data_IF_398746205372
#
_entry.id   IF_398746205372
#
_cell.length_a   1.000
_cell.length_b   1.000
_cell.length_c   1.000
_cell.angle_alpha   90.00
_cell.angle_beta   90.00
_cell.angle_gamma   90.00
#
_symmetry.space_group_name_H-M   'P 1'
#
loop_
_entity.id
_entity.type
_entity.pdbx_description
1 polymer ?
#
# COMPACT_ATOMS: atom_id res chain seq x y z
N UNK A 1 -9.33 -3.84 14.10
CA UNK A 1 -9.52 -2.47 13.82
C UNK A 1 -10.57 -1.78 15.33
N UNK A 2 -10.12 -0.79 16.05
CA UNK A 2 -10.67 -0.57 17.19
C UNK A 2 -11.42 1.07 16.51
N UNK A 3 -12.55 0.86 16.55
CA UNK A 3 -13.68 2.04 16.14
C UNK A 3 -13.27 3.07 17.35
N UNK A 4 -13.08 4.41 17.28
CA UNK A 4 -12.65 5.08 18.50
C UNK A 4 -13.36 6.70 18.23
N UNK A 5 -14.68 6.30 18.18
CA UNK A 5 -15.02 7.90 18.78
C UNK A 5 -15.41 7.93 20.17
N UNK A 6 -14.53 8.50 20.91
CA UNK A 6 -14.95 8.55 22.29
C UNK A 6 -15.11 7.17 23.32
N UNK A 7 -14.52 6.03 23.45
CA UNK A 7 -14.69 5.23 23.93
C UNK A 7 -14.48 5.77 25.18
N UNK A 8 -15.17 4.81 26.34
CA UNK A 8 -14.75 4.97 27.59
C UNK A 8 -12.85 4.32 27.99
N UNK A 9 -12.18 5.02 29.21
CA UNK A 9 -11.22 4.51 28.76
C UNK A 9 -10.68 3.13 29.45
N UNK A 10 -11.61 2.53 30.06
CA UNK A 10 -11.38 1.11 30.39
C UNK A 10 -11.76 -0.31 29.15
N UNK A 11 -12.40 0.10 28.56
CA UNK A 11 -12.81 -0.32 27.54
C UNK A 11 -11.83 0.06 26.22
N UNK A 12 -11.34 0.70 25.95
CA UNK A 12 -9.54 1.28 25.29
C UNK A 12 -8.53 0.43 25.98
N UNK A 13 -8.40 0.19 27.24
CA UNK A 13 -7.37 -0.23 27.90
C UNK A 13 -7.69 -1.84 27.77
N UNK A 14 -8.73 -2.68 27.91
CA UNK A 14 -8.82 -3.57 27.63
C UNK A 14 -8.75 -4.27 25.44
N UNK A 15 -9.32 -3.16 25.15
CA UNK A 15 -9.42 -3.38 23.77
C UNK A 15 -7.43 -3.58 23.65
N UNK A 16 -7.01 -2.50 23.66
CA UNK A 16 -5.49 -2.52 23.65
C UNK A 16 -4.40 -3.48 24.29
N UNK A 17 -5.37 -4.31 25.48
CA UNK A 17 -4.45 -5.27 25.69
C UNK A 17 -5.11 -6.95 24.65
N UNK A 18 -6.02 -6.37 24.53
CA UNK A 18 -6.48 -7.77 23.73
C UNK A 18 -5.83 -7.83 22.21
N UNK A 19 -5.58 -6.82 21.51
CA UNK A 19 -4.85 -6.44 21.12
C UNK A 19 -3.25 -6.85 20.68
N UNK A 20 -2.73 -6.67 21.73
CA UNK A 20 -1.57 -7.13 22.04
C UNK A 20 -1.37 -8.80 22.10
N UNK A 21 -2.08 -9.59 23.27
CA UNK A 21 -2.45 -10.79 23.00
C UNK A 21 -2.99 -11.32 21.81
N UNK A 22 -3.31 -10.85 21.02
CA UNK A 22 -3.61 -10.87 19.27
C UNK A 22 -2.13 -11.24 18.40
N UNK A 23 -1.08 -10.08 19.51
CA UNK A 23 0.37 -10.84 18.81
C UNK A 23 0.99 -11.55 19.55
N UNK A 24 0.66 -12.42 20.55
CA UNK A 24 1.26 -13.07 21.27
C UNK A 24 2.52 -12.85 22.32
N UNK A 25 1.87 -11.12 22.73
CA UNK A 25 2.43 -10.43 24.05
C UNK A 25 1.38 -10.08 24.91
N UNK A 26 1.81 -11.48 25.88
CA UNK A 26 0.98 -11.96 27.30
C UNK A 26 1.43 -10.84 28.35
N UNK A 27 2.59 -10.33 28.41
CA UNK A 27 3.38 -9.77 29.78
C UNK A 27 3.97 -8.25 28.82
N UNK A 28 4.47 -7.55 29.39
CA UNK A 28 4.59 -6.31 30.05
C UNK A 28 4.03 -5.27 28.80
N UNK A 29 2.57 -5.12 28.40
CA UNK A 29 1.79 -3.97 28.17
C UNK A 29 1.33 -3.68 29.83
N UNK A 30 2.58 -2.28 29.94
CA UNK A 30 2.26 -1.68 31.06
C UNK A 30 1.25 -0.59 30.76
N UNK A 31 0.86 0.21 31.87
CA UNK A 31 -0.13 1.49 31.86
C UNK A 31 0.41 2.60 30.48
N UNK A 32 1.50 2.87 30.43
CA UNK A 32 2.23 4.02 29.54
C UNK A 32 2.03 3.17 28.51
N UNK A 33 1.77 2.23 27.87
CA UNK A 33 1.58 1.96 26.52
C UNK A 33 -0.10 2.38 26.30
N UNK A 34 -0.68 2.25 26.94
CA UNK A 34 -1.79 2.47 27.04
C UNK A 34 -2.00 3.99 26.68
N UNK A 35 -1.23 4.86 27.58
CA UNK A 35 -1.50 6.33 27.29
C UNK A 35 -0.70 6.82 26.25
N UNK A 36 0.30 6.18 25.62
CA UNK A 36 0.95 6.53 24.46
C UNK A 36 -0.16 6.11 23.13
N UNK A 37 -0.88 5.10 23.40
CA UNK A 37 -1.85 4.54 22.25
C UNK A 37 -2.97 5.85 22.31
N UNK A 38 -3.44 6.55 23.79
CA UNK A 38 -4.48 7.64 23.78
C UNK A 38 -4.03 9.02 23.05
N UNK A 39 -2.16 9.17 23.36
CA UNK A 39 -1.82 10.40 22.81
C UNK A 39 -1.65 10.32 21.48
N UNK A 40 -1.30 9.35 20.72
CA UNK A 40 -1.78 8.72 19.03
C UNK A 40 -3.24 9.09 18.67
N UNK A 41 -4.36 8.67 19.20
CA UNK A 41 -5.40 8.69 18.88
C UNK A 41 -6.04 10.58 18.33
N UNK A 42 -4.97 11.76 19.50
CA UNK A 42 -4.96 13.02 18.89
C UNK A 42 -3.79 13.22 18.27
N UNK A 43 -3.13 12.40 17.55
CA UNK A 43 -2.52 12.72 16.60
C UNK A 43 -3.02 12.93 15.06
N UNK A 44 -2.57 13.36 13.87
CA UNK A 44 -2.90 13.06 12.53
C UNK A 44 -2.79 11.57 11.88
N UNK A 45 -3.31 11.77 10.96
CA UNK A 45 -4.19 10.21 10.54
C UNK A 45 -2.61 9.76 9.59
N UNK A 46 -2.21 8.75 9.82
CA UNK A 46 -0.88 7.68 9.79
C UNK A 46 -0.15 8.01 10.71
N UNK A 47 -0.56 9.04 11.46
CA UNK A 47 0.92 8.99 13.41
C UNK A 47 1.64 6.98 13.35
N UNK A 48 2.24 6.82 14.11
CA UNK A 48 2.68 5.76 14.40
C UNK A 48 3.41 6.02 15.18
N UNK A 49 3.45 4.37 16.03
CA UNK A 49 4.62 4.46 17.39
C UNK A 49 4.79 3.23 17.47
N UNK A 50 6.07 2.87 17.57
CA UNK A 50 6.78 1.55 18.21
C UNK A 50 6.51 1.19 19.45
N UNK A 51 5.76 0.13 19.14
CA UNK A 51 5.29 -0.78 20.71
C UNK A 51 6.74 -2.30 20.87
N UNK A 52 6.89 -2.68 22.18
CA UNK A 52 7.72 -3.79 22.52
C UNK A 52 7.29 -5.10 21.56
N UNK A 53 8.09 -5.67 21.55
CA UNK A 53 7.92 -6.91 20.55
C UNK A 53 7.76 -6.51 18.50
N UNK A 54 8.03 -5.97 18.57
CA UNK A 54 8.06 -5.90 16.97
C UNK A 54 6.35 -5.31 16.22
N UNK A 55 5.49 -4.90 17.67
CA UNK A 55 4.25 -3.81 17.39
C UNK A 55 4.17 -2.80 16.96
N UNK A 56 3.70 -2.39 15.94
CA UNK A 56 3.29 -0.63 15.09
C UNK A 56 2.11 -0.44 15.51
N UNK A 57 1.94 0.79 16.19
CA UNK A 57 0.21 1.10 16.19
C UNK A 57 0.02 2.23 15.03
N UNK A 58 -0.93 1.88 14.50
CA UNK A 58 -0.87 3.56 13.70
C UNK A 58 -2.41 4.20 13.96
N UNK A 59 -2.21 4.97 13.79
CA UNK A 59 -3.78 5.75 13.28
C UNK A 59 -4.25 5.49 12.27
N UNK A 60 -5.28 5.14 11.48
CA UNK A 60 -6.15 5.34 10.45
C UNK A 60 -7.21 5.62 10.20
N UNK A 61 -7.11 7.09 10.37
CA UNK A 61 -8.64 7.75 10.15
C UNK A 61 -9.62 7.48 11.42
N UNK A 62 -10.85 6.51 11.28
CA UNK A 62 -11.06 6.27 12.32
C UNK A 62 -11.10 4.82 13.33
N UNK A 63 -9.93 4.52 13.15
CA UNK A 63 -9.17 3.19 13.57
C UNK A 63 -7.81 3.63 14.11
N UNK A 64 -7.46 2.71 15.59
CA UNK A 64 -6.04 2.25 16.03
C UNK A 64 -5.57 0.84 15.21
N UNK A 65 -4.71 0.73 14.25
CA UNK A 65 -4.33 -0.26 13.76
C UNK A 65 -3.07 -1.12 14.38
N UNK A 66 -3.00 -2.27 14.63
CA UNK A 66 -1.73 -2.65 14.90
C UNK A 66 -1.38 -3.71 14.12
N UNK A 67 -0.04 -3.27 13.81
CA UNK A 67 0.77 -4.67 12.91
C UNK A 67 2.16 -5.15 13.62
N UNK A 68 2.49 -5.81 12.94
CA UNK A 68 3.54 -6.42 12.73
C UNK A 68 4.77 -5.08 12.16
N UNK A 69 6.17 -5.00 12.88
CA UNK A 69 6.65 -4.35 12.24
C UNK A 69 7.24 -4.90 11.13
N UNK A 70 7.27 -4.40 9.64
CA UNK A 70 7.70 -5.07 8.65
C UNK A 70 8.94 -4.20 8.03
N UNK A 71 10.05 -4.31 7.75
CA UNK A 71 11.11 -3.92 7.62
C UNK A 71 10.57 -3.62 5.85
N UNK A 72 11.32 -2.32 5.55
CA UNK A 72 11.38 -2.02 4.14
C UNK A 72 12.11 -2.68 3.46
N UNK A 73 11.11 -3.43 2.60
CA UNK A 73 12.11 -4.44 1.31
C UNK A 73 11.96 -3.70 0.01
N UNK A 74 13.20 -3.16 -0.34
CA UNK A 74 13.56 -2.60 -1.49
C UNK A 74 13.39 -3.70 -2.60
N UNK A 75 12.74 -3.79 -3.69
CA UNK A 75 12.90 -4.58 -4.40
C UNK A 75 12.42 -4.23 -6.26
N UNK A 76 13.36 -4.85 -6.98
CA UNK A 76 12.97 -3.67 -8.75
C UNK A 76 13.58 -5.15 -9.00
N UNK A 77 12.84 -5.03 -10.18
CA UNK A 77 13.28 -5.79 -11.57
C UNK A 77 12.76 -5.37 -12.74
N UNK A 78 13.18 -5.63 -14.03
CA UNK A 78 12.58 -5.06 -15.51
C UNK A 78 11.36 -5.49 -15.89
N UNK A 79 10.72 -4.59 -16.06
CA UNK A 79 9.38 -4.60 -16.61
C UNK A 79 9.00 -5.48 -17.82
N UNK A 80 8.63 -6.54 -17.78
CA UNK A 80 8.05 -7.59 -18.92
C UNK A 80 6.59 -8.05 -18.94
N UNK A 81 6.11 -8.54 -19.86
CA UNK A 81 4.96 -9.46 -19.74
C UNK A 81 5.09 -10.35 -19.06
N UNK A 82 3.49 -10.94 -19.54
CA UNK A 82 3.60 -12.25 -18.56
C UNK A 82 3.58 -12.08 -17.15
N UNK A 83 3.81 -13.11 -16.07
CA UNK A 83 4.22 -13.49 -14.87
C UNK A 83 5.78 -12.64 -14.35
N UNK A 84 5.23 -12.11 -13.55
CA UNK A 84 6.65 -11.30 -12.57
C UNK A 84 6.57 -11.25 -11.54
N UNK A 85 7.43 -11.96 -10.38
CA UNK A 85 7.12 -12.11 -8.93
C UNK A 85 7.66 -10.91 -8.42
N UNK A 86 7.05 -10.48 -7.44
CA UNK A 86 7.25 -9.08 -6.56
C UNK A 86 6.67 -9.42 -5.49
N UNK A 87 8.18 -9.83 -4.48
CA UNK A 87 7.89 -10.34 -3.42
C UNK A 87 7.12 -11.18 -2.85
N UNK A 88 5.72 -11.34 -2.27
CA UNK A 88 4.67 -12.23 -2.13
C UNK A 88 3.86 -12.65 -3.08
N UNK A 89 3.59 -11.60 -4.32
CA UNK A 89 2.65 -11.48 -5.02
C UNK A 89 3.35 -11.64 -6.31
N UNK A 90 2.39 -11.62 -7.54
CA UNK A 90 2.50 -12.21 -8.88
C UNK A 90 2.00 -11.09 -9.69
N UNK A 91 2.84 -10.21 -10.27
CA UNK A 91 2.11 -8.90 -10.82
C UNK A 91 1.96 -10.12 -12.61
N UNK A 92 0.40 -9.79 -13.07
CA UNK A 92 0.79 -10.28 -14.40
C UNK A 92 0.07 -8.83 -15.33
N UNK A 93 0.95 -9.61 -16.57
CA UNK A 93 0.58 -8.18 -17.48
C UNK A 93 0.23 -9.36 -18.82
N UNK A 94 -0.77 -9.06 -19.22
CA UNK A 94 -1.41 -9.89 -20.64
C UNK A 94 -2.24 -9.05 -21.50
N UNK A 95 -2.64 -9.55 -22.53
CA UNK A 95 -3.84 -8.98 -23.71
C UNK A 95 -5.18 -9.27 -22.78
N UNK A 96 -4.70 -10.22 -22.65
CA UNK A 96 -6.74 -10.59 -22.13
C UNK A 96 -6.72 -10.54 -20.68
N UNK A 97 -7.67 -9.78 -20.29
CA UNK A 97 -8.15 -9.36 -18.89
C UNK A 97 -8.86 -10.36 -18.31
N UNK A 98 -8.61 -11.56 -17.49
CA UNK A 98 -8.56 -12.30 -16.82
C UNK A 98 -8.63 -12.19 -15.59
N UNK A 99 -9.37 -11.77 -15.08
CA UNK A 99 -9.22 -10.95 -13.48
C UNK A 99 -10.04 -12.00 -12.79
N UNK A 100 -9.61 -12.81 -12.20
CA UNK A 100 -10.46 -13.41 -10.91
C UNK A 100 -11.74 -12.40 -10.44
N UNK A 101 -12.33 -13.05 -9.72
CA UNK A 101 -13.57 -11.72 -8.91
C UNK A 101 -12.85 -11.34 -7.83
N UNK A 102 -12.63 -9.82 -7.65
CA UNK A 102 -12.03 -9.32 -6.51
C UNK A 102 -10.92 -8.85 -6.86
N UNK A 103 -10.46 -8.92 -8.22
CA UNK A 103 -9.04 -8.40 -8.74
C UNK A 103 -9.00 -7.02 -9.55
N UNK A 104 -8.54 -6.05 -8.93
CA UNK A 104 -8.42 -4.45 -9.85
C UNK A 104 -7.60 -4.75 -11.00
N UNK A 105 -8.33 -5.27 -11.97
CA UNK A 105 -7.19 -4.99 -13.43
C UNK A 105 -7.15 -3.30 -14.01
N UNK A 106 -6.05 -3.54 -14.58
CA UNK A 106 -6.30 -1.90 -14.66
C UNK A 106 -5.70 -2.28 -16.60
N UNK A 107 -6.24 -1.06 -17.45
CA UNK A 107 -5.74 -0.95 -18.80
C UNK A 107 -4.98 -0.19 -19.53
N UNK A 108 -3.68 -0.38 -20.12
CA UNK A 108 -2.86 0.88 -20.28
C UNK A 108 -2.41 -0.23 -21.94
N UNK A 109 -1.62 1.26 -22.28
CA UNK A 109 -0.62 1.18 -23.64
C UNK A 109 0.82 0.71 -23.29
N UNK A 110 0.99 -0.03 -23.62
CA UNK A 110 2.02 -1.07 -23.67
C UNK A 110 3.22 -0.07 -24.84
N UNK A 111 2.68 0.21 -25.61
CA UNK A 111 3.53 1.16 -26.30
C UNK A 111 4.23 2.45 -25.92
N UNK A 112 3.89 2.72 -24.73
CA UNK A 112 3.88 3.84 -24.40
C UNK A 112 4.78 3.82 -23.19
N UNK A 113 5.31 2.59 -22.72
CA UNK A 113 6.42 1.94 -21.33
C UNK A 113 7.32 2.15 -22.06
N UNK A 114 8.76 3.24 -21.58
CA UNK A 114 9.69 3.15 -21.89
C UNK A 114 10.78 2.01 -21.51
N UNK A 115 11.21 2.24 -22.84
CA UNK A 115 12.76 1.26 -22.50
C UNK A 115 13.39 1.46 -21.48
N UNK A 116 13.56 0.34 -20.45
CA UNK A 116 14.93 0.29 -19.21
C UNK A 116 13.23 0.89 -17.93
N UNK A 117 11.80 0.80 -18.22
CA UNK A 117 10.52 0.40 -16.97
C UNK A 117 11.11 -0.53 -16.24
N UNK A 118 11.09 -0.79 -15.15
CA UNK A 118 11.06 -1.97 -14.41
C UNK A 118 10.10 -1.62 -13.47
N UNK A 119 9.24 -2.85 -12.71
CA UNK A 119 8.87 -3.10 -11.45
C UNK A 119 9.33 -2.99 -10.18
N UNK A 120 8.99 -2.30 -9.22
CA UNK A 120 9.81 -1.83 -8.31
C UNK A 120 8.63 -1.55 -7.19
N UNK A 121 9.06 -1.42 -6.01
CA UNK A 121 8.72 -0.87 -4.51
C UNK A 121 9.17 0.68 -4.87
N UNK A 122 8.04 1.66 -3.99
CA UNK A 122 8.28 2.81 -4.28
C UNK A 122 9.96 3.34 -3.72
N UNK A 123 10.22 4.56 -4.46
CA UNK A 123 11.19 5.39 -3.49
C UNK A 123 11.03 6.59 -3.19
N UNK A 124 11.82 7.06 -2.57
CA UNK A 124 11.76 8.77 -1.90
C UNK A 124 12.07 9.82 -3.70
N UNK A 125 10.77 10.36 -3.65
CA UNK A 125 11.22 11.38 -4.83
C UNK A 125 10.56 11.36 -5.89
N UNK A 126 9.17 9.64 -5.96
CA UNK A 126 8.82 9.83 -6.87
C UNK A 126 7.73 10.40 -6.92
N UNK A 127 7.36 10.43 -8.75
CA UNK A 127 6.13 11.48 -9.03
C UNK A 127 5.14 10.44 -9.90
N UNK A 128 3.68 10.75 -10.05
CA UNK A 128 2.76 10.08 -10.45
C UNK A 128 2.21 11.39 -11.59
N UNK A 129 1.58 11.33 -12.88
CA UNK A 129 0.81 12.22 -13.42
C UNK A 129 -0.78 11.73 -13.58
N UNK A 130 -1.61 12.48 -12.82
CA UNK A 130 -3.01 11.86 -13.15
C UNK A 130 -3.52 11.94 -14.29
N UNK A 131 -4.96 11.33 -14.48
CA UNK A 131 -5.74 11.88 -15.85
C UNK A 131 -6.26 13.51 -15.77
N UNK A 132 -6.29 14.22 -16.63
CA UNK A 132 -6.31 15.74 -16.71
C UNK A 132 -6.24 16.35 -15.18
N UNK A 133 -4.94 15.57 -14.53
CA UNK A 133 -4.16 16.71 -13.74
C UNK A 133 -2.87 16.66 -13.55
N UNK A 134 -2.25 18.04 -13.19
CA UNK A 134 -0.97 17.75 -12.94
C UNK A 134 0.12 16.65 -12.52
N UNK A 135 1.19 16.42 -12.07
CA UNK A 135 2.25 15.44 -11.46
C UNK A 135 2.03 15.81 -10.37
N UNK A 136 1.89 14.93 -9.28
CA UNK A 136 2.47 15.06 -7.58
C UNK A 136 2.90 14.41 -7.58
N UNK A 137 3.50 14.18 -5.92
CA UNK A 137 4.60 13.35 -5.42
C UNK A 137 3.97 12.20 -5.10
N UNK A 138 4.46 11.05 -5.07
CA UNK A 138 3.45 9.95 -5.22
C UNK A 138 2.76 9.52 -3.65
N UNK A 139 3.40 10.03 -2.27
CA UNK A 139 3.22 9.79 -1.22
C UNK A 139 1.70 10.87 -0.79
N UNK A 140 1.52 12.04 -1.83
CA UNK A 140 0.41 12.37 -1.57
C UNK A 140 -0.43 11.99 -2.05
N UNK A 141 -0.31 11.29 -3.24
CA UNK A 141 -1.09 10.08 -4.43
C UNK A 141 -1.93 9.62 -2.92
N UNK A 142 -0.92 8.95 -2.78
CA UNK A 142 -1.21 7.87 -1.68
C UNK A 142 -2.21 8.30 -0.32
N UNK A 143 -2.11 8.91 0.14
CA UNK A 143 -2.78 10.26 0.72
C UNK A 143 -4.18 10.64 0.13
N UNK A 144 -4.33 10.70 -0.55
CA UNK A 144 -5.75 11.40 -1.78
C UNK A 144 -6.54 10.18 -1.72
N UNK A 145 -5.43 8.38 -2.33
CA UNK A 145 -6.21 7.68 -2.40
C UNK A 145 -6.93 7.20 -0.85
N UNK A 146 -6.30 7.47 -0.03
CA UNK A 146 -6.56 6.86 1.14
C UNK A 146 -5.84 5.94 1.76
N UNK A 147 -4.48 5.08 1.37
CA UNK A 147 -3.63 3.64 1.16
C UNK A 147 -3.14 4.16 2.08
N UNK A 148 -3.09 3.31 2.99
CA UNK A 148 -2.56 3.22 4.97
C UNK A 148 -1.36 3.64 4.42
N UNK A 149 -0.37 3.52 5.15
CA UNK A 149 1.12 3.88 5.31
C UNK A 149 1.56 2.53 5.39
N UNK A 150 1.17 1.56 5.78
CA UNK A 150 2.10 0.12 5.74
C UNK A 150 1.69 -0.48 4.66
N UNK A 151 0.97 -0.07 3.64
CA UNK A 151 0.65 -1.08 2.65
C UNK A 151 1.19 -0.48 1.14
N UNK A 152 2.03 0.63 1.38
CA UNK A 152 2.62 1.67 0.45
C UNK A 152 3.72 1.22 -0.26
N UNK A 153 4.53 0.40 0.83
CA UNK A 153 5.95 -0.36 0.66
C UNK A 153 5.95 -1.77 0.16
N UNK A 154 4.59 -2.51 -0.21
CA UNK A 154 4.32 -3.19 -0.54
C UNK A 154 3.60 -3.30 -1.93
N UNK A 155 2.95 -2.21 -2.62
CA UNK A 155 2.11 -2.02 -4.04
C UNK A 155 3.35 -1.84 -4.94
N UNK A 156 3.34 -2.90 -5.74
CA UNK A 156 3.58 -2.86 -7.47
C UNK A 156 3.81 -1.37 -8.21
N UNK A 157 4.78 -0.57 -8.11
CA UNK A 157 5.15 0.33 -9.11
C UNK A 157 5.78 -0.07 -10.57
N UNK A 158 5.12 0.31 -11.32
CA UNK A 158 6.01 0.07 -13.12
C UNK A 158 6.32 1.90 -13.22
N UNK A 159 7.36 1.74 -12.89
CA UNK A 159 8.05 3.11 -13.38
C UNK A 159 9.60 3.45 -14.28
N UNK A 160 9.85 4.17 -14.61
CA UNK A 160 11.16 5.05 -15.03
C UNK A 160 11.51 6.14 -14.38
N UNK A 161 13.08 5.73 -14.13
CA UNK A 161 13.61 6.84 -12.77
C UNK A 161 12.67 7.14 -11.70
N UNK A 162 12.20 8.10 -11.33
CA UNK A 162 11.16 8.49 -10.37
C UNK A 162 9.53 8.86 -11.00
N UNK A 163 9.74 8.67 -12.27
CA UNK A 163 8.20 8.35 -12.68
C UNK A 163 8.10 7.05 -12.92
N UNK A 164 6.01 7.27 -11.52
CA UNK A 164 5.38 6.17 -11.70
C UNK A 164 4.18 6.12 -12.89
N UNK A 165 4.59 5.37 -13.69
CA UNK A 165 3.54 4.48 -14.62
C UNK A 165 2.23 4.09 -14.28
N UNK A 166 2.39 3.31 -13.38
CA UNK A 166 1.32 2.40 -12.91
C UNK A 166 2.06 1.60 -11.49
N UNK A 167 0.51 2.84 -10.39
CA UNK A 167 -0.14 1.95 -9.31
C UNK A 167 -0.23 0.90 -9.44
N UNK A 168 -0.29 -0.72 -9.43
CA UNK A 168 -0.68 -1.95 -9.46
C UNK A 168 -1.63 -1.75 -9.08
N UNK A 169 -3.10 -2.33 -9.35
CA UNK A 169 -4.30 -2.55 -8.21
C UNK A 169 -5.02 -0.95 -7.72
N UNK A 170 -4.56 0.06 -7.93
CA UNK A 170 -4.86 1.16 -7.94
C UNK A 170 -5.17 2.16 -9.11
N UNK A 171 -4.27 2.69 -10.05
CA UNK A 171 -4.09 3.29 -11.11
C UNK A 171 -3.46 3.68 -11.97
N UNK A 172 -3.34 3.88 -13.32
CA UNK A 172 -2.41 4.37 -14.38
C UNK A 172 -2.22 5.76 -14.22
N UNK A 173 -1.14 6.19 -14.68
CA UNK A 173 -0.57 7.68 -14.94
C UNK A 173 -1.28 7.81 -16.52
N UNK A 174 -1.63 9.18 -16.87
CA UNK A 174 -1.95 9.68 -18.03
C UNK A 174 -0.68 9.59 -19.28
N UNK A 175 0.22 9.53 -18.66
CA UNK A 175 1.06 9.29 -19.80
C UNK A 175 0.96 7.72 -20.73
N UNK A 176 0.52 6.48 -19.57
CA UNK A 176 0.51 5.49 -20.15
C UNK A 176 -0.89 5.08 -20.35
N UNK A 177 -1.99 6.29 -21.08
CA UNK A 177 -3.42 5.56 -21.24
C UNK A 177 -3.95 5.41 -22.82
N UNK A 178 -4.90 4.65 -22.71
CA UNK A 178 -5.20 3.97 -23.85
C UNK A 178 -5.78 5.29 -24.98
N UNK A 179 -5.68 5.04 -26.32
CA UNK A 179 -6.52 6.03 -27.27
C UNK A 179 -7.26 5.11 -28.26
N UNK A 180 -8.02 5.68 -28.77
CA UNK A 180 -9.08 4.79 -29.72
C UNK A 180 -7.82 3.89 -30.91
N UNK A 181 -6.56 4.25 -30.76
CA UNK A 181 -5.58 3.19 -32.14
C UNK A 181 -4.79 2.18 -30.95
N UNK A 182 -4.77 2.43 -29.87
CA UNK A 182 -4.16 1.53 -29.07
C UNK A 182 -4.83 -0.23 -28.93
N UNK A 183 -4.14 -0.96 -28.87
CA UNK A 183 -4.08 -2.26 -28.31
C UNK A 183 -3.97 -2.57 -26.68
N UNK A 184 -4.93 -2.23 -26.11
CA UNK A 184 -4.89 -2.47 -23.97
C UNK A 184 -4.08 -4.14 -23.95
N UNK A 185 -3.09 -3.58 -22.94
CA UNK A 185 -2.56 -4.38 -22.31
C UNK A 185 -3.33 -4.34 -21.15
N UNK A 186 -3.50 -5.36 -19.95
CA UNK A 186 -3.85 -5.64 -19.04
C UNK A 186 -2.70 -5.39 -17.16
N UNK A 187 -3.05 -5.20 -16.67
CA UNK A 187 -1.85 -5.48 -15.79
C UNK A 187 -2.91 -5.37 -14.37
N UNK A 188 -2.52 -6.70 -13.39
CA UNK A 188 -3.07 -6.92 -12.25
C UNK A 188 -2.09 -7.57 -11.43
N UNK A 189 -2.52 -7.59 -9.57
CA UNK A 189 -2.20 -8.40 -9.21
C UNK A 189 -2.80 -9.84 -8.45
N UNK A 190 -1.94 -10.76 -7.97
CA UNK A 190 -2.52 -12.20 -7.79
C UNK A 190 -1.57 -12.27 -6.10
N UNK A 191 -2.25 -12.71 -5.02
CA UNK A 191 -1.54 -12.97 -4.04
C UNK A 191 -0.71 -14.53 -3.93
N UNK A 192 -0.20 -14.87 -3.37
CA UNK A 192 0.17 -16.46 -3.32
C UNK A 192 -0.73 -17.30 -3.10
N UNK A 193 -1.47 -16.89 -2.36
CA UNK A 193 -2.62 -17.57 -1.53
C UNK A 193 -4.12 -17.62 -3.11
N UNK A 194 -3.85 -17.10 -4.00
CA UNK A 194 -4.57 -17.19 -5.04
C UNK A 194 -3.90 -18.17 -6.25
N UNK A 195 -3.41 -18.84 -6.24
CA UNK A 195 -2.53 -19.77 -7.12
C UNK A 195 -3.36 -21.16 -7.04
#
# INVERSE_FOLDING_TARGET
GIDVKNPPVFLLKRAIRNAFLAFGVEKDVEEKHGLIILDLLQKENGASVDMPYGVVVTKEYDKIVFSKSKQKQAFTTPFATGKVAFLDKTVIIDKTAKSKDGVKTLTFDLSKIPAGAVIRTREDGDVFTKFSGGTKKLGDYFTDKKIPKRERDEIPLVAIGKDVLIVVGTEISDKVKINENTKPEYIFEITSEDN
#
